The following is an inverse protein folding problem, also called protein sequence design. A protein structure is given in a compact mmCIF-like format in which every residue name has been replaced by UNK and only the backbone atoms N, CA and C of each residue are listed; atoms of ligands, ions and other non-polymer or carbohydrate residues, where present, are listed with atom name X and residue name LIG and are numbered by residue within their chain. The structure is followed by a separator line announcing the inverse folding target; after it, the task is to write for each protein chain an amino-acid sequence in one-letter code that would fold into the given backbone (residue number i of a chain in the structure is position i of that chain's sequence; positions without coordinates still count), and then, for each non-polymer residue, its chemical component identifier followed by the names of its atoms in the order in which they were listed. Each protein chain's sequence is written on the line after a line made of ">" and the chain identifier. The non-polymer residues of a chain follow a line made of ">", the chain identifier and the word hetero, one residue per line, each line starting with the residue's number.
data_IF_436900246749
#
_entry.id   IF_436900246749
#
_cell.length_a   1.000
_cell.length_b   1.000
_cell.length_c   1.000
_cell.angle_alpha   90.00
_cell.angle_beta   90.00
_cell.angle_gamma   90.00
#
_symmetry.space_group_name_H-M   'P 1'
#
loop_
_entity.id
_entity.type
_entity.pdbx_description
1 polymer ?
#
# COMPACT_ATOMS: atom_id res chain seq x y z
N UNK A 1 -14.09 11.47 -11.76
CA UNK A 1 -12.98 10.61 -12.62
C UNK A 1 -12.06 11.46 -11.91
N UNK A 2 -11.38 12.23 -11.89
CA UNK A 2 -9.81 13.03 -11.10
C UNK A 2 -9.76 12.63 -9.77
N UNK A 3 -11.20 13.32 -8.89
CA UNK A 3 -11.19 12.82 -7.99
C UNK A 3 -10.99 11.09 -7.22
N UNK A 4 -11.59 10.53 -8.04
CA UNK A 4 -11.26 9.68 -7.83
C UNK A 4 -9.84 8.52 -7.87
N UNK A 5 -9.23 9.17 -9.09
CA UNK A 5 -7.83 8.63 -9.29
C UNK A 5 -7.34 8.98 -8.21
N UNK A 6 -7.07 10.58 -7.58
CA UNK A 6 -6.47 11.06 -6.70
C UNK A 6 -6.83 10.26 -5.55
N UNK A 7 -8.50 10.03 -5.11
CA UNK A 7 -8.69 8.77 -4.20
C UNK A 7 -7.77 7.55 -3.90
N UNK A 8 -7.35 7.03 -5.30
CA UNK A 8 -6.86 5.80 -5.38
C UNK A 8 -5.36 5.81 -5.42
N UNK A 9 -4.53 6.80 -5.42
CA UNK A 9 -3.59 7.20 -5.29
C UNK A 9 -3.22 7.93 -3.44
N UNK A 10 -4.10 8.33 -3.12
CA UNK A 10 -3.57 9.06 -1.60
C UNK A 10 -3.57 7.77 -0.68
N UNK A 11 -5.00 6.74 -0.76
CA UNK A 11 -4.84 5.21 -0.43
C UNK A 11 -3.88 4.32 -0.56
N UNK A 12 -3.37 4.29 -1.61
CA UNK A 12 -2.10 3.71 -2.20
C UNK A 12 -0.86 4.32 -1.41
N UNK A 13 -0.92 5.07 -1.36
CA UNK A 13 0.01 5.98 -0.14
C UNK A 13 0.12 5.75 1.16
N UNK A 14 -0.87 5.63 1.45
CA UNK A 14 -1.46 5.77 2.88
C UNK A 14 -0.54 4.41 3.51
N UNK A 15 -1.50 2.98 2.43
CA UNK A 15 -1.32 1.74 2.36
C UNK A 15 0.40 1.66 2.83
N UNK A 16 0.93 2.21 1.75
CA UNK A 16 2.60 2.08 1.85
C UNK A 16 3.08 2.69 2.99
N UNK A 17 2.68 3.79 3.51
CA UNK A 17 3.26 4.07 4.81
C UNK A 17 2.75 3.24 5.99
N UNK A 18 2.00 2.81 5.99
CA UNK A 18 2.09 1.78 7.02
C UNK A 18 2.25 0.23 6.68
N UNK A 19 2.45 -0.09 5.42
CA UNK A 19 3.61 -1.20 5.61
C UNK A 19 4.91 -0.93 5.66
N UNK A 20 5.35 0.04 5.51
CA UNK A 20 6.67 0.92 5.81
C UNK A 20 7.22 0.51 7.37
N UNK A 21 6.13 0.91 8.34
CA UNK A 21 6.13 1.55 9.72
C UNK A 21 6.10 0.10 10.38
N UNK A 22 5.07 -1.22 9.50
CA UNK A 22 5.65 -2.23 9.84
C UNK A 22 6.38 -3.02 9.70
N UNK A 23 7.21 -2.88 8.09
CA UNK A 23 8.50 -3.48 7.96
C UNK A 23 9.57 -3.09 8.96
N UNK A 24 9.36 -1.79 9.52
CA UNK A 24 10.43 -1.32 10.32
C UNK A 24 10.44 -1.76 11.80
N UNK A 25 8.72 -2.28 12.28
CA UNK A 25 9.07 -2.83 13.80
C UNK A 25 8.91 -4.14 13.46
N UNK A 26 8.95 -4.89 12.36
CA UNK A 26 9.33 -6.09 11.99
C UNK A 26 11.01 -6.59 12.09
N UNK A 27 11.64 -5.10 11.64
CA UNK A 27 13.06 -5.72 11.48
C UNK A 27 13.52 -5.38 13.34
N UNK A 28 13.02 -4.27 14.04
CA UNK A 28 13.24 -4.16 15.37
C UNK A 28 13.14 -5.36 16.02
N UNK A 29 12.00 -6.36 16.11
CA UNK A 29 11.69 -7.35 16.67
C UNK A 29 12.84 -8.28 16.43
N UNK A 30 13.07 -8.63 15.13
CA UNK A 30 14.25 -9.19 14.50
C UNK A 30 14.80 -9.44 15.49
N UNK A 31 15.95 -8.13 15.17
CA UNK A 31 16.91 -7.69 15.93
C UNK A 31 17.14 -7.87 17.50
N UNK A 32 15.74 -8.03 18.35
CA UNK A 32 15.56 -8.31 19.58
C UNK A 32 15.66 -10.06 19.91
N UNK A 33 15.57 -10.51 18.94
CA UNK A 33 14.76 -12.15 18.66
C UNK A 33 13.53 -12.34 18.68
N UNK A 34 12.42 -11.55 19.12
CA UNK A 34 11.14 -11.82 19.07
C UNK A 34 10.79 -12.16 17.81
N UNK A 35 11.20 -13.31 17.44
CA UNK A 35 10.76 -13.61 15.84
C UNK A 35 8.97 -13.81 15.87
N UNK A 36 8.19 -14.06 16.79
CA UNK A 36 7.22 -14.15 16.68
C UNK A 36 6.11 -12.90 16.11
N UNK A 37 6.68 -11.75 16.90
CA UNK A 37 6.16 -10.27 16.93
C UNK A 37 6.91 -10.01 15.29
N UNK A 38 7.68 -10.07 14.96
CA UNK A 38 8.78 -9.56 13.73
C UNK A 38 7.57 -10.79 12.81
N UNK A 39 7.43 -11.76 12.41
CA UNK A 39 6.73 -12.44 12.01
C UNK A 39 5.54 -11.69 11.69
N UNK A 40 4.64 -11.69 12.89
CA UNK A 40 3.54 -11.06 12.67
C UNK A 40 3.19 -9.53 12.13
N UNK A 41 4.27 -8.59 12.17
CA UNK A 41 4.32 -7.08 11.82
C UNK A 41 5.02 -7.78 10.22
N UNK A 42 6.13 -8.30 9.87
CA UNK A 42 6.18 -9.00 8.27
C UNK A 42 4.87 -9.14 7.43
N UNK A 43 3.79 -10.10 8.39
CA UNK A 43 2.58 -10.31 7.67
C UNK A 43 2.09 -9.21 7.32
N UNK A 44 1.29 -8.08 8.27
CA UNK A 44 0.46 -7.02 8.42
C UNK A 44 0.92 -6.00 7.35
N UNK A 45 2.43 -6.20 7.41
CA UNK A 45 3.44 -4.98 6.41
C UNK A 45 3.17 -5.78 4.62
N UNK A 46 2.61 -6.96 4.64
CA UNK A 46 2.31 -7.74 3.02
C UNK A 46 1.18 -7.35 2.72
N UNK A 47 0.13 -7.50 3.69
CA UNK A 47 -1.58 -7.19 3.66
C UNK A 47 -1.25 -5.84 3.18
N UNK A 48 -0.80 -4.45 3.82
CA UNK A 48 -0.62 -3.44 3.22
C UNK A 48 -0.09 -3.18 1.83
N UNK A 49 0.86 -3.96 1.54
CA UNK A 49 1.43 -3.38 0.77
C UNK A 49 0.52 -4.40 -0.87
N UNK A 50 -0.40 -4.74 -0.72
CA UNK A 50 -1.00 -5.91 -1.73
C UNK A 50 -2.17 -4.72 -1.79
N UNK A 51 -2.59 -4.09 -0.66
CA UNK A 51 -3.65 -3.12 -0.47
C UNK A 51 -3.45 -1.71 -1.60
N UNK A 52 -2.04 -0.92 -1.48
CA UNK A 52 -1.35 -0.23 -2.02
C UNK A 52 -1.77 -0.65 -3.34
N UNK A 53 -0.75 -1.91 -4.06
CA UNK A 53 -0.37 -1.97 -5.35
C UNK A 53 -2.26 -2.26 -6.01
N UNK A 54 -3.18 -2.54 -5.04
CA UNK A 54 -4.91 -2.65 -5.73
C UNK A 54 -5.15 -1.20 -6.04
N UNK A 55 -4.75 -0.23 -5.31
CA UNK A 55 -5.52 0.87 -5.20
C UNK A 55 -4.38 1.73 -6.23
N UNK A 56 -3.01 1.85 -6.54
CA UNK A 56 -2.48 1.85 -7.65
C UNK A 56 -2.64 1.49 -9.02
N UNK A 57 -3.32 0.30 -8.64
CA UNK A 57 -3.62 -0.32 -10.24
C UNK A 57 -5.28 0.17 -10.86
N UNK A 58 -5.94 0.40 -9.86
CA UNK A 58 -7.38 0.91 -9.78
C UNK A 58 -7.62 2.37 -10.42
N UNK A 59 -6.14 3.22 -9.92
CA UNK A 59 -5.80 4.69 -10.73
C UNK A 59 -5.48 4.40 -11.30
N UNK A 60 -4.41 3.10 -12.09
CA UNK A 60 -4.07 3.45 -13.95
C UNK A 60 -4.88 3.17 -14.44
N UNK A 61 -5.74 2.03 -14.16
CA UNK A 61 -7.16 1.54 -15.10
C UNK A 61 -7.76 2.92 -15.36
N UNK A 62 -8.27 3.94 -13.86
CA UNK A 62 -9.31 4.86 -14.34
C UNK A 62 -8.40 5.98 -15.18
N UNK A 63 -7.42 6.15 -14.98
CA UNK A 63 -6.27 7.23 -15.80
C UNK A 63 -6.28 6.88 -16.52
N UNK A 64 -6.52 5.50 -17.16
CA UNK A 64 -6.62 4.97 -18.91
C UNK A 64 -7.82 5.43 -19.80
N UNK A 65 -9.07 4.86 -18.54
CA UNK A 65 -10.09 4.91 -18.93
C UNK A 65 -10.61 7.09 -19.08
N UNK A 66 -9.67 7.75 -18.21
CA UNK A 66 -10.10 9.32 -18.94
C UNK A 66 -10.01 9.42 -19.89
N UNK A 67 -8.59 9.17 -20.35
CA UNK A 67 -7.83 9.41 -21.85
C UNK A 67 -9.30 9.08 -22.95
N UNK A 68 -10.15 8.03 -22.50
CA UNK A 68 -10.88 7.38 -23.55
C UNK A 68 -12.17 8.40 -24.03
N UNK A 69 -12.35 9.15 -22.39
CA UNK A 69 -13.44 10.25 -23.05
C UNK A 69 -13.40 11.25 -23.01
N UNK A 70 -11.98 12.30 -23.28
CA UNK A 70 -11.69 12.94 -23.90
C UNK A 70 -11.56 13.19 -25.09
N UNK A 71 -13.04 14.27 -25.96
CA UNK A 71 -13.59 14.32 -27.61
C UNK A 71 -12.07 14.98 -28.06
#
# INVERSE_FOLDING_TARGET
>A
MADTIAEHHEKAAMHHEHAATHHKKAAEHHRKGEHVESGHHAHIAHGHAEHAEVHAKEAAKEEATVHDKEP
#
